data_IF_341201517897
#
_entry.id   IF_341201517897
#
_cell.length_a   1.000
_cell.length_b   1.000
_cell.length_c   1.000
_cell.angle_alpha   90.00
_cell.angle_beta   90.00
_cell.angle_gamma   90.00
#
_symmetry.space_group_name_H-M   'P 1'
#
loop_
_entity.id
_entity.type
_entity.pdbx_description
1 polymer ?
#
# COMPACT_ATOMS: atom_id res chain seq x y z
N UNK A 1 -22.79 18.05 -22.27
CA UNK A 1 -22.00 16.84 -22.16
C UNK A 1 -20.84 17.21 -20.56
N UNK A 2 -21.23 17.26 -19.76
CA UNK A 2 -19.77 17.42 -18.55
C UNK A 2 -19.08 16.51 -18.35
N UNK A 3 -17.89 16.65 -19.02
CA UNK A 3 -16.56 15.50 -18.82
C UNK A 3 -16.56 15.54 -17.19
N UNK A 4 -16.84 14.10 -16.93
CA UNK A 4 -16.06 13.81 -15.67
C UNK A 4 -14.70 14.50 -15.46
N UNK A 5 -14.11 15.12 -14.71
CA UNK A 5 -13.06 15.86 -13.84
C UNK A 5 -12.62 13.66 -13.52
N UNK A 6 -10.95 13.96 -14.78
CA UNK A 6 -10.15 12.81 -14.26
C UNK A 6 -9.56 12.52 -13.02
N UNK A 7 -10.56 12.24 -12.03
CA UNK A 7 -9.29 12.49 -10.69
C UNK A 7 -7.82 11.66 -10.65
N UNK A 8 -6.96 12.66 -10.43
CA UNK A 8 -5.44 11.48 -10.31
C UNK A 8 -5.76 10.35 -9.12
N UNK A 9 -5.98 9.80 -9.40
CA UNK A 9 -5.97 8.30 -8.09
C UNK A 9 -4.09 8.14 -7.76
N UNK A 10 -3.84 7.96 -6.58
CA UNK A 10 -2.60 7.18 -6.22
C UNK A 10 -2.99 6.20 -4.73
N UNK A 11 -2.21 4.69 -5.20
CA UNK A 11 -2.67 4.09 -4.41
C UNK A 11 -1.26 3.61 -3.16
N UNK A 12 -2.19 4.07 -1.65
CA UNK A 12 -0.88 4.26 -1.08
C UNK A 12 -0.82 3.07 0.08
N UNK A 13 0.33 2.19 -0.32
CA UNK A 13 0.74 1.17 1.18
C UNK A 13 1.30 1.61 2.26
N UNK A 14 0.54 1.15 3.24
CA UNK A 14 1.19 1.68 5.05
C UNK A 14 1.20 -0.01 4.94
N UNK A 15 2.15 0.36 6.11
CA UNK A 15 2.97 -0.58 6.32
C UNK A 15 2.71 -0.19 8.34
N UNK A 16 2.14 -1.82 9.10
CA UNK A 16 1.94 -1.42 10.36
C UNK A 16 2.90 -2.56 11.19
N UNK A 17 3.25 -2.13 12.21
CA UNK A 17 3.97 -3.23 12.93
C UNK A 17 2.98 -4.26 13.72
N UNK A 18 3.49 -5.03 14.40
CA UNK A 18 2.97 -6.11 15.17
C UNK A 18 2.03 -5.29 16.40
N UNK A 19 2.67 -4.33 16.96
CA UNK A 19 1.80 -3.26 17.74
C UNK A 19 0.50 -2.60 17.00
N UNK A 20 0.35 -2.70 15.83
CA UNK A 20 -0.71 -1.94 15.32
C UNK A 20 -0.04 -0.50 14.84
N UNK A 21 1.37 -0.15 15.15
CA UNK A 21 1.60 1.39 14.78
C UNK A 21 2.09 1.41 13.16
N UNK A 22 1.91 2.62 13.09
CA UNK A 22 1.87 3.09 11.93
C UNK A 22 3.94 2.96 11.59
N UNK A 23 4.26 2.39 10.66
CA UNK A 23 5.76 2.66 10.49
C UNK A 23 5.54 3.65 9.13
N UNK A 24 6.96 4.74 9.42
CA UNK A 24 7.46 5.99 9.10
C UNK A 24 7.97 5.61 7.58
N UNK A 25 7.14 4.53 6.79
CA UNK A 25 7.52 4.04 5.03
C UNK A 25 5.59 4.21 4.58
N UNK A 26 5.79 4.64 3.71
CA UNK A 26 4.53 5.07 3.16
C UNK A 26 4.65 5.37 1.50
N UNK A 27 4.54 4.48 0.85
CA UNK A 27 4.75 4.72 -0.44
C UNK A 27 3.53 4.55 -1.38
N UNK A 28 3.57 5.49 -2.07
CA UNK A 28 2.85 5.58 -3.29
C UNK A 28 3.01 5.01 -4.81
N UNK A 29 1.81 4.31 -5.56
CA UNK A 29 1.70 3.64 -6.71
C UNK A 29 0.69 4.17 -7.61
N UNK A 30 0.77 4.25 -8.67
CA UNK A 30 -0.10 4.78 -10.38
C UNK A 30 -1.16 3.35 -10.08
N UNK A 31 -0.79 2.55 -9.76
CA UNK A 31 -1.92 1.13 -9.83
C UNK A 31 -1.72 0.56 -8.67
N UNK A 32 -2.66 -0.13 -8.51
CA UNK A 32 -3.10 -0.99 -7.61
C UNK A 32 -2.44 -2.26 -7.73
N UNK A 33 -2.39 -3.10 -8.43
CA UNK A 33 -1.30 -4.19 -9.16
C UNK A 33 -0.27 -3.91 -8.67
N UNK A 34 0.52 -2.49 -8.72
CA UNK A 34 1.90 -1.75 -7.85
C UNK A 34 1.87 -2.19 -6.96
N UNK A 35 1.06 -1.75 -5.96
CA UNK A 35 1.14 -1.70 -4.50
C UNK A 35 1.03 -3.16 -4.25
N UNK A 36 -0.01 -3.91 -4.62
CA UNK A 36 -0.02 -5.11 -4.44
C UNK A 36 1.60 -6.28 -4.31
N UNK A 37 2.24 -5.91 -5.57
CA UNK A 37 3.65 -6.72 -6.37
C UNK A 37 4.56 -6.19 -5.18
N UNK A 38 4.20 -4.69 -4.24
CA UNK A 38 5.25 -4.26 -2.92
C UNK A 38 4.95 -4.99 -2.21
N UNK A 39 3.58 -4.89 -1.82
CA UNK A 39 3.97 -5.83 -0.63
C UNK A 39 3.86 -6.79 -0.59
N UNK A 40 3.28 -7.93 -1.61
CA UNK A 40 4.33 -9.48 -1.75
C UNK A 40 5.79 -9.43 -1.57
N UNK A 41 6.33 -8.27 -1.90
CA UNK A 41 7.67 -8.41 -1.72
C UNK A 41 8.29 -8.19 -0.53
N UNK A 42 7.74 -7.10 -0.10
CA UNK A 42 8.11 -6.45 1.40
C UNK A 42 7.65 -7.30 2.47
N UNK A 43 6.46 -7.75 2.34
CA UNK A 43 6.56 -8.82 3.44
C UNK A 43 5.84 -10.25 2.75
N UNK A 44 7.05 -11.23 2.36
CA UNK A 44 7.28 -12.01 1.94
C UNK A 44 6.21 -13.34 3.17
N UNK A 45 5.03 -13.96 2.24
CA UNK A 45 4.23 -14.22 2.70
C UNK A 45 4.95 -16.08 2.67
N UNK A 46 5.75 -16.39 2.34
CA UNK A 46 6.62 -17.71 1.93
C UNK A 46 6.92 -18.45 3.41
N UNK A 47 6.73 -19.66 4.17
CA UNK A 47 6.86 -20.39 5.02
C UNK A 47 8.04 -20.03 5.78
N UNK A 48 9.25 -19.31 5.11
CA UNK A 48 10.11 -19.63 6.30
C UNK A 48 11.07 -18.54 6.81
N UNK A 49 9.96 -17.05 6.81
CA UNK A 49 10.43 -15.91 7.42
C UNK A 49 9.54 -15.45 8.45
N UNK A 50 9.43 -16.08 9.84
CA UNK A 50 8.77 -15.74 10.95
C UNK A 50 9.07 -14.24 11.34
N UNK A 51 9.92 -13.57 10.72
CA UNK A 51 9.77 -11.76 11.24
C UNK A 51 9.22 -11.45 9.85
N UNK A 52 8.42 -12.04 8.68
CA UNK A 52 7.21 -11.03 8.35
C UNK A 52 5.80 -11.36 8.53
N UNK A 53 5.39 -12.26 9.99
CA UNK A 53 4.57 -12.24 10.11
C UNK A 53 4.12 -11.25 11.27
N UNK A 54 4.62 -10.59 11.40
CA UNK A 54 4.68 -9.58 12.72
C UNK A 54 4.31 -7.76 12.20
N UNK A 55 3.88 -7.75 10.58
CA UNK A 55 3.72 -6.89 10.17
C UNK A 55 2.43 -6.81 9.40
N UNK A 56 1.68 -6.01 9.30
CA UNK A 56 0.17 -5.84 8.44
C UNK A 56 0.44 -4.51 7.26
N UNK A 57 -0.06 -5.30 6.29
CA UNK A 57 -0.38 -4.18 5.12
C UNK A 57 -1.76 -3.78 4.98
N UNK A 58 -1.71 -2.58 4.20
CA UNK A 58 -2.95 -1.46 4.00
C UNK A 58 -3.04 -0.80 2.81
N UNK A 59 -3.32 -0.74 1.50
CA UNK A 59 -3.44 -0.69 0.04
C UNK A 59 -4.87 0.40 0.25
N UNK A 60 -4.59 1.69 0.32
CA UNK A 60 -5.47 3.17 0.52
C UNK A 60 -5.46 3.41 -1.13
N UNK A 61 -6.92 3.50 -1.44
CA UNK A 61 -6.95 4.72 -2.69
C UNK A 61 -7.23 5.98 -2.38
N UNK A 62 -6.19 7.04 -2.69
CA UNK A 62 -6.28 8.37 -2.87
C UNK A 62 -5.96 9.22 -3.51
N UNK A 63 -7.33 10.06 -3.28
CA UNK A 63 -7.48 11.07 -4.61
C UNK A 63 -6.10 12.37 -4.45
N UNK A 64 -5.46 12.64 -5.61
CA UNK A 64 -4.73 13.95 -5.49
C UNK A 64 -5.47 14.89 -6.21
N UNK A 65 -5.69 15.68 -5.09
CA UNK A 65 -5.89 17.19 -5.34
C UNK A 65 -4.69 18.14 -5.54
N UNK A 66 -5.50 18.89 -6.99
CA UNK A 66 -3.87 20.27 -7.09
C UNK A 66 -4.35 21.04 -6.10
#
# INVERSE_FOLDING_TARGET
MMEKAKRDVVFLVKIYDSTGRLLPIVTAFATRKGAEDHVHKFLPTDRFNEGAFACKAEIVETEVGD
#
